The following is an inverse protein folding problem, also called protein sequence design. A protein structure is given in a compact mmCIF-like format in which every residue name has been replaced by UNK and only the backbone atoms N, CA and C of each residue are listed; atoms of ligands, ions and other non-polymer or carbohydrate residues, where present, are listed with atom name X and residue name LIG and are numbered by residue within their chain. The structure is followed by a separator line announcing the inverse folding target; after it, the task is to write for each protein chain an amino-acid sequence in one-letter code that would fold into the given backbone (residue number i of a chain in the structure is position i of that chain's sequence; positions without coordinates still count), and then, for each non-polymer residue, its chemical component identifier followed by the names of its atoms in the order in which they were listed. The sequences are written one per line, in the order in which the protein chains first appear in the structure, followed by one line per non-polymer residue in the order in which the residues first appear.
data_IF_556310108744
#
_entry.id   IF_556310108744
#
_cell.length_a   1.000
_cell.length_b   1.000
_cell.length_c   1.000
_cell.angle_alpha   90.00
_cell.angle_beta   90.00
_cell.angle_gamma   90.00
#
_symmetry.space_group_name_H-M   'P 1'
#
loop_
_entity.id
_entity.type
_entity.pdbx_description
1 polymer ?
#
# COMPACT_ATOMS: atom_id res chain seq x y z
N UNK A 1 -8.11 -9.07 -12.39
CA UNK A 1 -6.63 -9.71 -13.41
C UNK A 1 -5.60 -9.61 -12.68
N UNK A 2 -4.89 -10.23 -13.02
CA UNK A 2 -3.51 -10.32 -12.50
C UNK A 2 -2.20 -9.31 -13.50
N UNK A 3 -1.63 -8.59 -12.76
CA UNK A 3 -0.38 -7.77 -13.64
C UNK A 3 0.58 -8.94 -13.73
N UNK A 4 0.88 -9.05 -14.87
CA UNK A 4 1.78 -10.15 -15.65
C UNK A 4 3.64 -9.74 -15.26
N UNK A 5 3.53 -8.41 -14.80
CA UNK A 5 4.81 -7.94 -14.53
C UNK A 5 5.11 -7.48 -13.04
N UNK A 6 4.47 -7.62 -12.25
CA UNK A 6 4.73 -7.66 -10.76
C UNK A 6 3.66 -8.45 -10.00
N UNK A 7 2.98 -9.52 -10.34
CA UNK A 7 1.78 -10.39 -9.52
C UNK A 7 0.65 -9.85 -9.13
N UNK A 8 0.68 -8.39 -9.12
CA UNK A 8 -0.45 -7.87 -8.36
C UNK A 8 -1.97 -7.90 -8.75
N UNK A 9 -2.62 -7.87 -8.14
CA UNK A 9 -4.32 -7.85 -8.50
C UNK A 9 -4.40 -6.69 -9.08
N UNK A 10 -5.77 -6.95 -10.47
CA UNK A 10 -5.40 -5.57 -11.24
C UNK A 10 -7.27 -5.19 -10.88
N UNK A 11 -7.64 -4.76 -10.80
CA UNK A 11 -9.12 -4.03 -11.02
C UNK A 11 -9.54 -3.98 -12.57
N UNK A 12 -10.99 -4.33 -12.50
CA UNK A 12 -12.06 -4.46 -13.99
C UNK A 12 -11.61 -2.96 -14.30
N UNK A 13 -10.94 -3.17 -15.83
CA UNK A 13 -11.23 -1.22 -16.49
C UNK A 13 -10.21 -0.71 -16.58
N UNK A 14 -8.93 -1.13 -15.85
CA UNK A 14 -7.77 -0.61 -15.06
C UNK A 14 -7.06 -0.67 -17.08
N UNK A 15 -6.19 0.32 -17.12
CA UNK A 15 -5.71 0.39 -18.22
C UNK A 15 -4.00 0.27 -18.01
N UNK A 16 -3.76 0.25 -16.72
CA UNK A 16 -2.38 0.16 -16.33
C UNK A 16 -2.19 -0.16 -14.73
N UNK A 17 -1.19 -0.91 -14.33
CA UNK A 17 -1.14 -1.40 -13.13
C UNK A 17 -0.97 -0.47 -12.07
N UNK A 18 -1.21 -0.08 -11.48
CA UNK A 18 -0.97 1.11 -10.31
C UNK A 18 0.15 1.07 -9.51
N UNK A 19 0.72 -0.08 -9.31
CA UNK A 19 1.97 -0.46 -9.00
C UNK A 19 3.11 -0.33 -9.57
N UNK A 20 3.26 -0.85 -10.34
CA UNK A 20 4.21 -1.07 -11.58
C UNK A 20 3.91 -0.13 -12.66
N UNK A 21 2.89 0.38 -13.48
CA UNK A 21 2.48 1.34 -14.35
C UNK A 21 3.03 0.08 -15.68
N UNK A 22 3.08 -1.23 -15.47
CA UNK A 22 2.49 -2.12 -16.70
C UNK A 22 1.48 -1.50 -17.39
N UNK A 23 0.82 -1.94 -18.70
CA UNK A 23 0.00 -1.80 -19.28
C UNK A 23 -0.45 -2.97 -18.93
N UNK A 24 -2.10 -2.85 -18.49
CA UNK A 24 -2.86 -3.88 -18.36
C UNK A 24 -3.64 -4.39 -19.92
N UNK A 25 -3.26 -5.48 -20.11
CA UNK A 25 -4.01 -5.81 -21.81
C UNK A 25 -5.50 -6.05 -21.14
N UNK A 26 -6.03 -4.87 -21.24
CA UNK A 26 -7.40 -4.71 -21.55
C UNK A 26 -7.86 -5.73 -23.19
N UNK A 27 -8.57 -6.56 -23.13
CA UNK A 27 -8.97 -7.06 -24.49
C UNK A 27 -10.19 -6.53 -24.83
N UNK A 28 -10.05 -5.14 -25.60
CA UNK A 28 -11.68 -4.84 -26.18
C UNK A 28 -11.38 -4.82 -27.15
N UNK A 29 -12.61 -6.08 -27.54
CA UNK A 29 -12.72 -6.78 -28.80
C UNK A 29 -13.15 -5.53 -29.73
N UNK A 30 -12.07 -5.03 -30.72
CA UNK A 30 -11.90 -3.78 -31.74
C UNK A 30 -11.10 -4.50 -32.52
N UNK A 31 -11.44 -5.61 -33.70
CA UNK A 31 -10.40 -5.79 -34.88
C UNK A 31 -9.91 -4.49 -35.27
N UNK A 32 -8.41 -4.51 -35.14
CA UNK A 32 -8.05 -3.83 -35.80
C UNK A 32 -6.57 -4.68 -36.22
N UNK A 33 -6.53 -5.55 -36.93
CA UNK A 33 -5.14 -5.54 -37.43
C UNK A 33 -3.48 -4.78 -37.73
N UNK A 34 -2.43 -4.57 -37.11
CA UNK A 34 -1.63 -4.52 -38.32
C UNK A 34 -0.31 -5.22 -37.70
N UNK A 35 -0.08 -6.57 -38.38
CA UNK A 35 1.37 -6.87 -38.83
C UNK A 35 2.01 -6.14 -39.98
N UNK A 36 2.61 -5.54 -39.69
CA UNK A 36 3.96 -5.16 -41.09
C UNK A 36 4.93 -4.41 -40.19
N UNK A 37 5.99 -5.43 -40.37
CA UNK A 37 7.74 -5.23 -40.72
C UNK A 37 8.09 -4.17 -41.66
N UNK A 38 8.39 -3.25 -41.34
CA UNK A 38 9.30 -3.02 -42.69
C UNK A 38 9.24 -2.17 -43.86
N UNK A 39 9.27 -1.35 -43.93
CA UNK A 39 9.44 -0.09 -45.07
C UNK A 39 10.52 0.64 -44.81
N UNK A 40 11.99 0.36 -45.87
CA UNK A 40 13.59 0.95 -45.79
C UNK A 40 13.11 2.35 -45.44
N UNK A 41 13.38 3.05 -44.36
CA UNK A 41 13.55 4.65 -44.20
C UNK A 41 14.94 4.93 -44.43
N UNK A 42 14.66 6.04 -46.28
CA UNK A 42 15.39 6.05 -47.39
C UNK A 42 15.88 7.22 -46.82
N UNK A 43 17.42 7.44 -46.84
CA UNK A 43 17.98 8.28 -45.94
C UNK A 43 18.17 9.56 -47.14
N UNK A 44 17.06 10.79 -47.19
CA UNK A 44 17.21 11.74 -47.55
C UNK A 44 17.28 12.93 -46.38
N UNK A 45 19.07 13.15 -46.54
CA UNK A 45 19.66 14.80 -45.81
C UNK A 45 18.57 15.46 -45.27
N UNK A 46 18.34 15.98 -43.95
CA UNK A 46 18.10 16.68 -43.17
C UNK A 46 18.97 17.25 -42.65
N UNK A 47 19.46 18.34 -42.62
CA UNK A 47 20.12 19.20 -41.97
C UNK A 47 19.56 20.19 -41.36
N UNK A 48 18.84 20.04 -40.23
CA UNK A 48 18.22 21.15 -39.41
C UNK A 48 17.89 20.49 -38.11
N UNK A 49 18.25 20.71 -37.32
CA UNK A 49 18.04 20.78 -35.96
C UNK A 49 16.35 20.59 -35.58
N UNK A 50 15.73 20.19 -35.16
CA UNK A 50 14.50 20.02 -34.65
C UNK A 50 14.31 20.17 -33.14
N UNK A 51 14.42 21.59 -32.64
CA UNK A 51 14.57 21.83 -31.27
C UNK A 51 13.43 21.58 -30.74
N UNK A 52 14.04 20.08 -29.98
CA UNK A 52 13.33 19.48 -29.04
C UNK A 52 12.71 20.20 -27.93
N UNK A 53 11.47 20.58 -28.06
CA UNK A 53 11.21 22.07 -27.42
C UNK A 53 10.24 21.57 -26.21
N UNK A 54 10.84 22.10 -25.31
CA UNK A 54 10.58 22.11 -23.82
C UNK A 54 9.03 22.53 -23.38
N UNK A 55 8.39 22.42 -24.23
CA UNK A 55 7.12 23.05 -23.85
C UNK A 55 6.38 22.06 -24.04
N UNK A 56 6.27 20.77 -24.06
CA UNK A 56 5.05 19.54 -23.80
C UNK A 56 5.19 19.40 -22.36
N UNK A 57 6.77 19.70 -22.20
CA UNK A 57 6.71 18.90 -19.95
C UNK A 57 6.35 20.09 -19.06
N UNK A 58 5.41 20.57 -19.78
CA UNK A 58 5.08 21.58 -18.49
C UNK A 58 3.46 21.60 -18.32
N UNK A 59 3.25 20.52 -19.09
CA UNK A 59 1.41 20.21 -18.77
C UNK A 59 1.19 18.94 -18.23
N UNK A 60 2.06 17.64 -18.29
CA UNK A 60 2.08 16.92 -17.53
C UNK A 60 2.54 16.51 -16.32
N UNK A 61 3.15 17.70 -16.15
CA UNK A 61 3.85 17.86 -14.29
C UNK A 61 2.69 18.97 -13.71
N UNK A 62 1.65 17.94 -13.77
CA UNK A 62 0.64 18.05 -12.41
C UNK A 62 1.37 17.15 -11.47
N UNK A 63 2.00 17.36 -10.88
CA UNK A 63 2.21 16.42 -9.24
C UNK A 63 0.61 16.32 -9.56
N UNK A 64 -0.14 15.64 -8.68
CA UNK A 64 -1.13 15.63 -8.10
C UNK A 64 -0.81 16.24 -7.02
N UNK A 65 -1.53 17.47 -6.89
CA UNK A 65 -1.48 18.28 -5.22
C UNK A 65 -1.14 16.46 -4.19
N UNK A 66 -0.26 17.45 -3.89
CA UNK A 66 0.29 15.75 -2.68
C UNK A 66 -0.69 15.60 -1.98
N UNK A 67 -1.31 14.18 -2.20
CA UNK A 67 -2.80 14.33 -1.37
C UNK A 67 -2.61 14.19 -0.22
N UNK A 68 -3.04 15.03 0.40
CA UNK A 68 -3.10 15.43 1.85
C UNK A 68 -3.47 14.20 2.71
N UNK A 69 -2.26 13.69 2.93
CA UNK A 69 -1.76 12.19 3.72
C UNK A 69 -3.45 12.05 4.23
N UNK A 70 -4.42 11.33 3.20
CA UNK A 70 -5.71 11.14 4.44
C UNK A 70 -5.62 10.13 5.36
N UNK A 71 -6.01 10.90 6.56
CA UNK A 71 -5.27 11.02 8.43
C UNK A 71 -4.83 9.59 8.08
N UNK A 72 -3.24 9.24 8.48
CA UNK A 72 -2.71 7.86 8.48
C UNK A 72 -3.09 7.58 9.67
N UNK A 73 -4.09 6.53 9.17
CA UNK A 73 -5.44 5.63 10.33
C UNK A 73 -4.11 5.23 10.86
N UNK A 74 -3.69 5.93 12.01
CA UNK A 74 -2.47 5.70 13.36
C UNK A 74 -3.82 3.77 13.86
N UNK A 75 -2.95 2.84 12.71
CA UNK A 75 -3.45 1.60 13.53
C UNK A 75 -2.62 1.33 15.02
N UNK A 76 -3.37 2.12 16.14
CA UNK A 76 -3.27 1.65 17.03
C UNK A 76 -3.47 0.40 17.19
N UNK A 77 -1.76 -0.60 17.37
CA UNK A 77 -1.59 -1.61 16.97
C UNK A 77 -1.89 -2.34 18.68
N UNK A 78 -2.52 -1.71 19.52
CA UNK A 78 -2.18 -1.61 21.06
C UNK A 78 -4.02 -2.01 21.49
N UNK A 79 -4.41 -3.34 21.61
CA UNK A 79 -5.34 -3.36 21.74
C UNK A 79 -5.85 -4.54 22.04
N UNK A 80 -5.40 -5.55 22.01
CA UNK A 80 -5.79 -7.32 23.31
C UNK A 80 -4.38 -7.78 23.47
N UNK A 81 -3.41 -7.68 23.03
CA UNK A 81 -1.98 -8.29 23.73
C UNK A 81 -1.32 -7.40 25.55
N UNK A 82 -1.73 -5.71 25.06
CA UNK A 82 -1.44 -4.96 26.01
C UNK A 82 -2.13 -5.30 27.10
N UNK A 83 -3.77 -5.44 26.91
CA UNK A 83 -4.95 -5.23 27.44
C UNK A 83 -5.00 -7.13 28.69
N UNK A 84 -4.49 -8.03 27.72
CA UNK A 84 -4.43 -8.93 28.26
C UNK A 84 -3.28 -8.85 29.59
N UNK A 85 -1.74 -8.08 28.72
CA UNK A 85 -1.11 -8.37 29.67
C UNK A 85 -1.14 -7.48 31.40
N UNK A 86 -1.62 -6.39 30.96
CA UNK A 86 -2.29 -4.92 32.31
C UNK A 86 -3.43 -6.42 33.00
N UNK A 87 -3.81 -7.23 32.76
CA UNK A 87 -4.69 -7.52 33.19
C UNK A 87 -4.28 -9.09 34.22
N UNK A 88 -3.19 -9.56 33.74
CA UNK A 88 -1.86 -10.67 34.20
C UNK A 88 -1.39 -9.90 35.59
N UNK A 89 -0.93 -8.48 35.09
CA UNK A 89 -0.44 -7.86 35.95
C UNK A 89 -1.15 -7.02 37.12
N UNK A 90 -2.58 -6.82 36.96
CA UNK A 90 -3.32 -6.58 37.93
C UNK A 90 -3.53 -7.87 38.95
N UNK A 91 -3.82 -8.96 38.39
CA UNK A 91 -4.45 -10.27 39.00
C UNK A 91 -3.36 -10.89 39.76
N UNK A 92 -1.85 -10.34 39.48
CA UNK A 92 -1.21 -10.94 40.29
C UNK A 92 -0.90 -9.93 41.74
N UNK A 93 -0.92 -8.92 41.09
CA UNK A 93 -0.87 -7.45 42.29
C UNK A 93 -2.07 -7.86 42.96
N UNK A 94 -2.84 -7.69 43.17
CA UNK A 94 -4.73 -8.26 43.87
C UNK A 94 -4.82 -9.46 44.08
N UNK A 95 -4.24 -10.33 43.78
CA UNK A 95 -3.50 -11.99 44.29
C UNK A 95 -3.19 -12.16 45.41
N UNK A 96 -2.17 -11.50 45.33
CA UNK A 96 -0.81 -11.58 46.49
C UNK A 96 -1.47 -10.83 47.68
N UNK A 97 -2.11 -9.52 47.33
CA UNK A 97 -2.42 -8.85 48.31
C UNK A 97 -4.05 -9.84 49.30
N UNK A 98 -4.59 -10.35 48.28
CA UNK A 98 -5.61 -11.32 48.76
C UNK A 98 -5.28 -12.29 49.66
N UNK A 99 -4.25 -12.96 48.91
CA UNK A 99 -4.02 -14.33 49.82
C UNK A 99 -3.20 -14.18 51.20
N UNK A 100 -2.53 -12.94 51.21
CA UNK A 100 -1.84 -12.42 52.45
C UNK A 100 -2.84 -11.77 53.25
N UNK A 101 -3.81 -11.28 52.77
CA UNK A 101 -5.02 -10.85 54.00
C UNK A 101 -5.86 -12.15 54.53
N UNK A 102 -6.21 -13.19 53.52
CA UNK A 102 -6.82 -14.46 53.77
C UNK A 102 -6.02 -15.32 54.75
N UNK A 103 -4.87 -15.78 54.62
CA UNK A 103 -3.74 -15.76 55.24
C UNK A 103 -3.11 -14.95 57.13
N UNK A 104 -3.43 -13.86 56.74
CA UNK A 104 -3.12 -13.16 57.95
C UNK A 104 -4.20 -13.35 59.16
N UNK A 105 -5.80 -13.10 58.39
CA UNK A 105 -7.09 -13.08 59.00
C UNK A 105 -7.12 -14.78 59.62
N UNK A 106 -6.72 -15.38 59.00
CA UNK A 106 -6.78 -17.54 59.26
C UNK A 106 -5.92 -17.08 60.59
N UNK A 107 -4.96 -16.64 60.49
CA UNK A 107 -3.97 -16.04 61.45
C UNK A 107 -4.49 -15.53 62.61
N UNK A 108 -5.11 -14.95 62.48
CA UNK A 108 -5.18 -14.04 63.80
C UNK A 108 -6.23 -14.42 64.33
N UNK A 109 -7.81 -15.18 63.51
CA UNK A 109 -8.54 -15.99 64.05
C UNK A 109 -8.10 -16.96 64.74
N UNK A 110 -7.39 -17.87 64.67
CA UNK A 110 -6.74 -18.55 65.57
C UNK A 110 -6.11 -18.46 66.79
N UNK A 111 -5.81 -17.41 66.98
CA UNK A 111 -5.35 -16.65 68.59
C UNK A 111 -6.64 -16.38 69.76
#
# INVERSE_FOLDING_TARGET
MICRNCGKVLEEGELFCPDCGTKAEAVTESLIQDNSSDAPYSSASYTAEPQVNQYAQGMYNTQPAPAQSAPAKQKEFFGRGAFILCLIVIAILSGTAGAFAYLYFSLLGTI
#
